data_IF_560425325223
#
_entry.id   IF_560425325223
#
_cell.length_a   1.000
_cell.length_b   1.000
_cell.length_c   1.000
_cell.angle_alpha   90.00
_cell.angle_beta   90.00
_cell.angle_gamma   90.00
#
_symmetry.space_group_name_H-M   'P 1'
#
loop_
_entity.id
_entity.type
_entity.pdbx_description
1 polymer ?
#
# COMPACT_ATOMS: atom_id res chain seq x y z
N UNK A 1 19.74 -4.31 10.07
CA UNK A 1 19.78 -5.96 10.19
C UNK A 1 20.91 -6.56 9.99
N UNK A 2 21.45 -7.81 10.60
CA UNK A 2 22.30 -8.50 10.45
C UNK A 2 22.02 -9.76 9.47
N UNK A 3 23.25 -10.07 8.48
CA UNK A 3 23.26 -11.38 7.92
C UNK A 3 23.82 -12.59 8.49
N UNK A 4 23.37 -13.38 9.34
CA UNK A 4 24.26 -14.68 10.03
C UNK A 4 23.68 -15.92 9.01
N UNK A 5 24.02 -16.51 8.84
CA UNK A 5 24.22 -18.02 7.78
C UNK A 5 23.07 -18.04 6.84
N UNK A 6 23.17 -16.72 6.06
CA UNK A 6 22.62 -16.68 5.00
C UNK A 6 21.32 -16.14 5.19
N UNK A 7 20.43 -15.64 6.29
CA UNK A 7 19.21 -15.05 6.56
C UNK A 7 19.57 -13.89 7.03
N UNK A 8 18.68 -13.09 6.83
CA UNK A 8 18.33 -11.54 7.77
C UNK A 8 17.97 -11.46 9.06
N UNK A 9 18.43 -10.93 9.71
CA UNK A 9 17.92 -10.71 11.39
C UNK A 9 18.27 -9.31 11.84
N UNK A 10 17.19 -8.98 12.38
CA UNK A 10 16.60 -7.73 13.27
C UNK A 10 17.11 -7.92 14.45
N UNK A 11 18.13 -7.07 14.90
CA UNK A 11 18.92 -7.19 16.04
C UNK A 11 17.47 -6.39 17.13
N UNK A 12 17.26 -6.78 18.09
CA UNK A 12 16.26 -5.81 18.95
C UNK A 12 17.48 -5.70 20.50
N UNK A 13 18.37 -4.33 20.56
CA UNK A 13 19.28 -4.11 21.13
C UNK A 13 18.94 -2.69 22.03
N UNK A 14 17.69 -2.81 21.99
CA UNK A 14 17.03 -1.53 22.82
C UNK A 14 17.61 0.48 22.49
N UNK A 15 17.66 0.06 20.66
CA UNK A 15 18.48 1.46 20.07
C UNK A 15 17.08 2.55 19.92
N UNK A 16 15.82 1.90 20.56
CA UNK A 16 14.73 2.34 19.90
C UNK A 16 14.03 3.08 18.82
N UNK A 17 13.42 4.34 18.84
CA UNK A 17 13.12 4.31 17.36
C UNK A 17 13.47 6.08 16.83
N UNK A 18 14.26 6.67 16.06
CA UNK A 18 14.64 7.63 15.61
C UNK A 18 13.43 8.50 15.58
N UNK A 19 12.71 9.93 16.84
CA UNK A 19 12.06 10.46 17.06
C UNK A 19 12.27 12.25 16.58
N UNK A 20 11.34 12.69 15.88
CA UNK A 20 12.00 13.99 15.22
C UNK A 20 10.60 14.98 15.64
N UNK A 21 10.74 16.13 16.14
CA UNK A 21 9.70 16.72 16.40
C UNK A 21 9.95 18.27 15.83
N UNK A 22 8.81 18.87 14.94
CA UNK A 22 9.27 20.21 14.44
C UNK A 22 8.01 20.93 14.03
N UNK A 23 7.90 22.11 13.77
CA UNK A 23 6.54 23.16 13.94
C UNK A 23 6.45 23.58 12.34
N UNK A 24 5.38 23.36 11.58
CA UNK A 24 5.14 24.36 10.35
C UNK A 24 4.26 25.28 10.15
N UNK A 25 4.37 26.05 9.26
CA UNK A 25 3.22 27.60 9.25
C UNK A 25 2.34 26.89 7.87
N UNK A 26 2.32 25.61 8.05
CA UNK A 26 1.30 25.05 6.96
C UNK A 26 -0.19 24.62 7.69
N UNK A 27 -0.85 24.54 7.13
CA UNK A 27 -1.98 23.69 7.65
C UNK A 27 -2.72 22.68 7.68
N UNK A 28 -3.42 22.10 8.34
CA UNK A 28 -4.02 20.66 8.30
C UNK A 28 -4.21 20.23 6.69
N UNK A 29 -5.46 21.67 6.22
CA UNK A 29 -5.39 21.20 4.58
C UNK A 29 -3.85 21.32 3.25
N UNK A 30 -2.91 21.82 4.06
CA UNK A 30 -2.13 21.77 3.17
C UNK A 30 -1.21 20.67 3.07
N UNK A 31 -1.06 20.09 4.21
CA UNK A 31 -0.99 18.97 4.50
C UNK A 31 -1.67 17.60 3.90
N UNK A 32 -2.69 17.81 3.42
CA UNK A 32 -3.81 16.76 2.83
C UNK A 32 -3.49 17.20 1.74
N UNK A 33 -3.17 18.15 1.13
CA UNK A 33 -3.02 18.51 -0.77
C UNK A 33 -2.01 17.97 -0.83
N UNK A 34 -0.67 18.29 -0.02
CA UNK A 34 0.53 17.96 -0.12
C UNK A 34 0.49 16.01 -0.34
N UNK A 35 0.18 15.94 0.50
CA UNK A 35 0.41 14.00 0.09
C UNK A 35 -0.75 13.40 -0.93
N UNK A 36 -1.69 14.62 -1.43
CA UNK A 36 -2.50 13.71 -2.81
C UNK A 36 -1.60 14.36 -3.67
N UNK A 37 -1.15 15.63 -4.07
CA UNK A 37 -0.34 16.28 -5.52
C UNK A 37 0.75 16.33 -5.32
N UNK A 38 1.69 16.78 -3.99
CA UNK A 38 3.26 16.98 -3.88
C UNK A 38 3.85 15.96 -3.46
N UNK A 39 3.30 14.70 -2.95
CA UNK A 39 4.35 13.30 -2.09
C UNK A 39 4.13 13.35 -0.49
N UNK A 40 4.01 15.07 -0.12
CA UNK A 40 3.57 14.94 1.76
C UNK A 40 4.88 14.73 2.00
N UNK A 41 6.05 14.90 0.95
CA UNK A 41 7.53 14.55 1.81
C UNK A 41 8.26 14.90 2.83
N UNK A 42 8.00 16.55 2.89
CA UNK A 42 8.12 17.08 4.52
C UNK A 42 7.39 16.34 5.58
N UNK A 43 6.43 15.52 5.67
CA UNK A 43 5.75 15.26 6.82
C UNK A 43 6.41 13.83 7.03
N UNK A 44 7.42 13.14 6.91
CA UNK A 44 8.38 12.28 7.05
C UNK A 44 9.42 12.28 7.09
N UNK A 45 10.05 11.56 7.89
CA UNK A 45 11.25 11.43 7.89
C UNK A 45 11.43 9.65 7.19
N UNK A 46 11.85 9.61 6.25
CA UNK A 46 12.15 8.60 5.05
C UNK A 46 13.27 7.15 5.56
N UNK A 47 12.89 6.33 5.80
CA UNK A 47 13.73 4.98 6.19
C UNK A 47 14.57 5.31 5.19
N UNK A 48 15.95 4.76 4.73
CA UNK A 48 16.75 4.31 3.78
C UNK A 48 16.86 2.90 3.36
N UNK A 49 16.48 2.33 3.10
CA UNK A 49 16.53 0.30 2.58
C UNK A 49 18.25 0.40 2.68
N UNK A 50 18.82 0.30 1.70
CA UNK A 50 19.80 0.31 2.19
C UNK A 50 20.50 0.69 2.82
N UNK A 51 20.84 1.27 3.65
CA UNK A 51 21.81 2.04 4.78
C UNK A 51 20.43 0.59 5.73
N UNK A 52 19.27 0.71 6.17
CA UNK A 52 19.24 -0.40 6.95
C UNK A 52 19.28 -1.65 6.85
N UNK A 53 19.49 -2.16 5.67
CA UNK A 53 19.77 -3.27 5.02
C UNK A 53 21.11 -3.46 5.63
N UNK A 54 22.15 -2.87 6.09
CA UNK A 54 23.72 -3.16 6.30
C UNK A 54 23.78 -2.87 7.80
N UNK A 55 22.89 -2.47 8.76
CA UNK A 55 22.59 -2.12 10.04
C UNK A 55 22.96 -0.54 10.29
N UNK A 56 23.52 -0.05 8.83
CA UNK A 56 23.90 1.67 9.75
C UNK A 56 22.82 2.48 9.32
N UNK A 57 21.78 2.28 9.72
CA UNK A 57 20.27 3.45 9.70
C UNK A 57 19.30 2.57 10.79
N UNK A 58 18.38 3.08 11.38
CA UNK A 58 17.28 2.86 12.02
C UNK A 58 16.08 2.09 10.42
N UNK A 59 15.30 1.11 11.53
CA UNK A 59 14.51 0.46 10.54
C UNK A 59 13.04 1.23 11.09
N UNK A 60 12.87 1.96 11.53
CA UNK A 60 11.55 3.01 11.57
C UNK A 60 12.31 4.17 12.23
N UNK A 61 11.03 5.34 11.76
CA UNK A 61 11.24 6.69 11.99
C UNK A 61 10.05 7.44 12.48
N UNK A 62 9.78 8.06 13.17
CA UNK A 62 8.69 8.99 13.27
C UNK A 62 9.12 10.74 13.26
N UNK A 63 8.24 11.04 12.78
CA UNK A 63 8.13 12.62 12.53
C UNK A 63 7.08 13.28 13.25
N UNK A 64 6.86 13.84 14.44
CA UNK A 64 5.58 14.63 14.64
C UNK A 64 5.90 16.29 13.88
N UNK A 65 4.76 16.81 13.56
CA UNK A 65 5.12 18.08 12.75
C UNK A 65 3.74 18.90 13.78
N UNK A 66 3.45 19.67 14.38
CA UNK A 66 2.65 20.59 15.00
C UNK A 66 2.36 22.04 13.65
N UNK A 67 1.11 21.72 13.09
CA UNK A 67 0.87 22.68 12.31
C UNK A 67 -0.03 23.75 12.54
N UNK A 68 0.28 25.30 11.27
CA UNK A 68 -0.11 26.30 11.93
C UNK A 68 -1.51 26.79 12.80
N UNK A 69 -2.80 25.62 12.60
CA UNK A 69 -3.95 25.38 12.85
C UNK A 69 -4.17 24.60 14.11
N UNK A 70 -3.31 24.43 14.90
CA UNK A 70 -3.25 23.33 16.16
C UNK A 70 -3.35 21.96 16.04
N UNK A 71 -3.41 21.54 14.30
CA UNK A 71 -3.48 20.02 13.97
C UNK A 71 -1.89 19.59 14.28
N UNK A 72 -1.63 18.52 14.19
CA UNK A 72 -0.78 17.90 14.29
C UNK A 72 -0.68 16.48 13.57
N UNK A 73 0.74 16.83 12.25
CA UNK A 73 0.49 15.43 11.34
C UNK A 73 1.70 14.37 12.05
N UNK A 74 0.94 13.23 12.02
CA UNK A 74 2.43 12.33 12.74
C UNK A 74 2.80 11.16 11.83
N UNK A 75 3.95 11.33 10.88
CA UNK A 75 5.15 10.43 9.88
C UNK A 75 5.62 9.52 10.62
N UNK A 76 5.11 8.27 9.93
CA UNK A 76 5.50 7.14 10.47
C UNK A 76 6.22 6.16 9.41
N UNK A 77 7.44 6.26 9.23
CA UNK A 77 8.31 5.60 7.78
C UNK A 77 9.16 4.23 8.88
N UNK A 78 8.83 2.89 8.03
CA UNK A 78 9.43 1.81 8.38
C UNK A 78 9.75 0.94 7.09
N UNK A 79 11.16 0.24 7.55
CA UNK A 79 11.57 -0.62 6.36
C UNK A 79 10.77 -1.57 6.20
N UNK A 80 10.10 -1.81 5.27
CA UNK A 80 8.59 -3.08 4.50
C UNK A 80 9.60 -4.62 5.52
N UNK A 81 10.64 -4.76 5.45
CA UNK A 81 11.00 -5.97 6.29
C UNK A 81 10.31 -6.48 7.47
N UNK A 82 10.11 -5.38 8.27
CA UNK A 82 10.02 -5.26 9.88
C UNK A 82 8.22 -5.79 9.81
N UNK A 83 7.57 -5.75 8.98
CA UNK A 83 6.56 -5.85 9.20
C UNK A 83 5.24 -5.17 7.69
N UNK A 84 4.58 -5.71 7.74
CA UNK A 84 3.51 -5.05 6.86
C UNK A 84 2.37 -3.97 7.56
N UNK A 85 0.97 -3.42 6.26
CA UNK A 85 0.24 -2.25 7.19
C UNK A 85 0.01 -2.98 8.70
N UNK A 86 -0.42 -3.84 9.16
CA UNK A 86 -0.88 -4.66 10.07
C UNK A 86 -0.30 -4.73 11.16
N UNK A 87 0.83 -4.69 10.59
CA UNK A 87 2.72 -4.74 11.90
C UNK A 87 2.35 -2.86 12.07
N UNK A 88 2.31 -2.28 11.39
CA UNK A 88 2.69 -1.01 12.04
C UNK A 88 1.24 -0.07 12.49
N UNK A 89 -0.20 -0.91 12.24
CA UNK A 89 -1.21 -0.25 13.35
C UNK A 89 -1.21 -1.30 14.74
N UNK A 90 -0.16 -1.98 14.58
CA UNK A 90 -0.20 -2.64 15.85
C UNK A 90 1.03 -2.13 17.05
N UNK A 91 1.72 -1.04 16.28
CA UNK A 91 2.75 -0.17 16.39
C UNK A 91 2.12 1.47 17.04
N UNK A 92 1.53 1.81 16.20
CA UNK A 92 0.45 3.23 16.82
C UNK A 92 -0.15 2.79 17.23
N UNK A 93 -1.42 1.49 17.54
CA UNK A 93 -2.03 1.54 18.75
C UNK A 93 -1.47 0.68 19.81
N UNK A 94 -0.17 0.44 20.02
CA UNK A 94 0.59 0.06 21.18
C UNK A 94 1.30 1.73 21.38
N UNK A 95 1.52 2.07 20.89
CA UNK A 95 1.57 4.07 20.83
C UNK A 95 0.69 4.86 21.74
N UNK A 96 -0.31 4.53 21.04
CA UNK A 96 -1.25 5.63 21.60
C UNK A 96 -1.85 5.02 23.02
N UNK A 97 -1.65 3.78 23.18
CA UNK A 97 -2.46 3.04 24.70
C UNK A 97 -1.32 3.15 25.45
N UNK A 98 0.05 3.33 25.08
CA UNK A 98 1.01 3.26 26.18
C UNK A 98 1.05 5.37 26.40
N UNK A 99 0.68 6.40 25.77
CA UNK A 99 0.62 7.61 25.83
C UNK A 99 -0.92 7.94 26.59
N UNK A 100 -1.97 7.10 26.72
CA UNK A 100 -2.66 6.81 27.46
C UNK A 100 -2.78 6.48 28.50
N UNK A 101 -1.97 5.98 29.16
CA UNK A 101 -1.50 5.00 30.46
C UNK A 101 -2.51 3.94 30.30
N UNK A 102 -2.48 3.32 29.10
CA UNK A 102 -3.84 1.99 28.69
C UNK A 102 -3.12 0.61 28.75
N UNK A 103 -3.46 -0.65 28.86
CA UNK A 103 -3.14 -1.74 28.98
C UNK A 103 -2.66 -1.97 27.42
N UNK A 104 -1.65 -2.38 27.20
CA UNK A 104 -0.95 -3.00 25.78
C UNK A 104 -1.78 -4.25 25.53
N UNK A 105 -2.19 -4.64 24.00
CA UNK A 105 -2.11 -5.23 23.31
C UNK A 105 -1.18 -6.23 23.12
N UNK A 106 -0.99 -7.25 23.32
CA UNK A 106 0.61 -8.29 23.20
C UNK A 106 0.47 -8.21 21.75
N UNK A 107 1.79 -7.78 21.10
CA UNK A 107 2.01 -8.23 19.99
C UNK A 107 2.52 -9.88 19.84
N UNK A 108 2.52 -10.73 18.78
CA UNK A 108 2.76 -12.48 18.87
C UNK A 108 3.85 -12.14 17.62
N UNK A 109 5.17 -11.85 18.59
CA UNK A 109 6.58 -12.00 17.98
C UNK A 109 7.52 -13.21 17.67
N UNK A 110 7.51 -13.65 16.17
CA UNK A 110 8.03 -15.33 16.60
C UNK A 110 9.21 -15.61 15.85
N UNK A 111 10.44 -15.89 16.97
CA UNK A 111 11.28 -15.61 16.41
C UNK A 111 12.19 -16.26 15.32
N UNK A 112 11.67 -17.59 14.90
CA UNK A 112 11.56 -18.16 12.99
C UNK A 112 10.59 -18.08 12.35
N UNK A 113 10.42 -16.92 12.25
CA UNK A 113 8.85 -17.33 11.53
C UNK A 113 8.67 -18.05 10.08
N UNK A 114 9.86 -18.41 9.12
CA UNK A 114 9.89 -19.49 8.28
C UNK A 114 9.44 -20.78 8.83
N UNK A 115 9.88 -21.36 10.07
CA UNK A 115 8.65 -22.31 10.49
C UNK A 115 7.76 -22.19 10.95
N UNK A 116 7.34 -21.22 11.50
CA UNK A 116 6.20 -20.95 12.08
C UNK A 116 5.25 -20.72 10.33
N UNK A 117 5.26 -20.24 9.84
CA UNK A 117 4.84 -20.26 8.52
C UNK A 117 4.61 -21.72 7.77
N UNK A 118 5.43 -22.92 7.79
CA UNK A 118 5.63 -23.63 7.35
C UNK A 118 4.89 -24.53 8.13
N UNK A 119 4.14 -24.54 8.97
CA UNK A 119 3.79 -25.28 10.06
C UNK A 119 2.18 -24.97 9.78
N UNK A 120 1.88 -23.55 9.81
CA UNK A 120 0.71 -23.42 9.64
C UNK A 120 -0.04 -23.18 8.30
N UNK A 121 0.94 -22.77 7.02
CA UNK A 121 0.66 -22.79 5.94
C UNK A 121 0.05 -24.06 5.00
N UNK A 122 -0.81 -23.58 4.36
CA UNK A 122 -1.26 -24.66 3.20
C UNK A 122 -0.27 -25.11 2.53
N UNK A 123 0.04 -26.60 2.11
CA UNK A 123 0.89 -26.98 1.46
C UNK A 123 0.88 -26.40 -0.19
N UNK A 124 2.38 -26.53 -0.81
CA UNK A 124 2.63 -26.02 -2.14
C UNK A 124 1.82 -25.98 -3.26
N UNK A 125 1.17 -27.64 -2.96
CA UNK A 125 0.94 -28.30 -4.01
C UNK A 125 1.02 -27.79 -5.52
N UNK A 126 0.77 -27.52 -6.53
CA UNK A 126 1.03 -27.46 -7.70
C UNK A 126 1.76 -25.92 -7.86
N UNK A 127 1.32 -25.04 -7.01
CA UNK A 127 1.88 -23.55 -6.87
C UNK A 127 3.15 -23.60 -7.63
N UNK A 128 3.56 -22.61 -8.55
CA UNK A 128 4.84 -21.70 -8.73
C UNK A 128 4.69 -20.46 -7.72
N UNK A 129 6.14 -20.23 -7.53
CA UNK A 129 6.59 -18.79 -7.31
C UNK A 129 5.72 -17.33 -7.30
N UNK A 130 5.28 -16.79 -6.63
CA UNK A 130 4.62 -15.22 -7.10
C UNK A 130 6.04 -14.66 -7.45
N UNK A 131 7.18 -15.14 -6.81
CA UNK A 131 8.27 -13.93 -6.75
C UNK A 131 9.31 -14.94 -7.85
N UNK A 132 10.21 -13.49 -8.77
CA UNK A 132 11.56 -14.15 -9.35
C UNK A 132 12.81 -13.09 -8.83
N UNK A 133 13.76 -13.62 -9.75
CA UNK A 133 15.04 -12.49 -9.57
C UNK A 133 15.00 -11.58 -10.81
N UNK A 134 15.16 -10.34 -10.95
CA UNK A 134 15.83 -9.65 -11.75
C UNK A 134 17.15 -10.05 -12.49
N UNK A 135 16.68 -10.31 -13.52
CA UNK A 135 18.25 -10.44 -14.33
C UNK A 135 18.79 -9.42 -14.34
N UNK A 136 20.58 -9.49 -14.56
CA UNK A 136 21.33 -8.57 -14.90
C UNK A 136 20.97 -7.23 -15.89
N UNK A 137 20.25 -7.71 -16.90
CA UNK A 137 20.15 -6.41 -17.74
C UNK A 137 18.62 -5.85 -16.92
N UNK A 138 17.79 -6.38 -16.40
CA UNK A 138 16.58 -5.98 -15.64
C UNK A 138 16.75 -4.98 -14.79
N UNK A 139 17.61 -5.69 -14.14
CA UNK A 139 18.44 -4.59 -12.63
C UNK A 139 19.10 -3.61 -13.34
N UNK A 140 19.96 -3.39 -14.14
CA UNK A 140 20.82 -1.89 -14.78
C UNK A 140 19.74 -1.22 -15.17
N UNK A 141 18.06 -1.10 -15.99
CA UNK A 141 16.93 -1.10 -16.30
C UNK A 141 16.70 -0.02 -15.06
N UNK A 142 16.77 -1.22 -14.08
CA UNK A 142 15.90 -0.64 -12.74
C UNK A 142 16.62 0.29 -12.17
N UNK A 143 18.04 0.54 -11.87
CA UNK A 143 18.84 1.07 -11.38
C UNK A 143 19.01 2.63 -12.33
N UNK A 144 18.97 2.61 -13.89
CA UNK A 144 18.59 3.69 -14.26
C UNK A 144 17.52 4.30 -13.90
N UNK A 145 16.19 3.80 -13.79
CA UNK A 145 14.99 3.85 -14.12
C UNK A 145 14.65 5.17 -12.63
N UNK A 146 15.53 3.92 -11.62
CA UNK A 146 15.32 4.97 -9.92
C UNK A 146 16.12 6.33 -10.76
N UNK A 147 17.32 6.00 -10.97
CA UNK A 147 17.92 7.13 -11.11
C UNK A 147 17.46 8.62 -12.01
N UNK A 148 16.53 8.25 -13.17
CA UNK A 148 16.77 9.25 -14.20
C UNK A 148 15.00 9.40 -13.70
N UNK A 149 13.95 8.29 -13.49
CA UNK A 149 12.27 8.33 -13.65
C UNK A 149 11.48 8.17 -12.71
N UNK A 150 11.75 7.91 -11.53
CA UNK A 150 11.72 7.70 -10.43
C UNK A 150 11.35 9.51 -9.62
N UNK A 151 12.16 10.39 -9.73
CA UNK A 151 11.43 11.23 -9.01
C UNK A 151 10.30 11.46 -10.11
N UNK A 152 10.10 11.69 -11.47
CA UNK A 152 9.17 12.23 -12.25
C UNK A 152 7.96 11.78 -12.30
N UNK A 153 7.80 10.75 -11.32
CA UNK A 153 6.55 10.28 -10.98
C UNK A 153 5.32 11.14 -10.12
N UNK A 154 4.01 11.51 -10.61
CA UNK A 154 3.01 11.85 -9.89
C UNK A 154 1.95 11.00 -9.81
N UNK A 155 1.55 11.83 -8.52
CA UNK A 155 0.12 10.50 -8.13
C UNK A 155 -0.68 11.32 -8.56
N UNK A 156 -1.76 9.98 -9.02
CA UNK A 156 -3.21 10.52 -9.26
C UNK A 156 -3.76 9.96 -8.15
N UNK A 157 -4.72 11.26 -7.90
CA UNK A 157 -5.39 11.15 -6.48
C UNK A 157 -7.12 11.25 -6.66
N UNK A 158 -7.46 10.24 -6.55
CA UNK A 158 -9.38 9.44 -7.01
C UNK A 158 -9.83 9.77 -5.57
N UNK A 159 -10.80 10.78 -5.44
CA UNK A 159 -12.15 10.78 -4.61
C UNK A 159 -13.28 9.75 -4.78
N UNK A 160 -13.72 9.02 -3.86
CA UNK A 160 -15.23 8.08 -4.40
C UNK A 160 -15.59 8.41 -3.01
N UNK A 161 -16.83 9.48 -2.95
CA UNK A 161 -17.72 9.87 -1.95
C UNK A 161 -19.02 8.41 -1.88
N UNK A 162 -19.49 8.67 -0.62
CA UNK A 162 -20.32 7.51 -0.02
C UNK A 162 -20.82 7.32 -1.30
N UNK A 163 -21.82 7.99 -1.64
CA UNK A 163 -23.31 8.04 -2.62
C UNK A 163 -22.83 7.19 -4.06
N UNK A 164 -21.38 7.91 -4.41
CA UNK A 164 -20.99 7.40 -5.48
C UNK A 164 -20.66 5.65 -5.40
N UNK A 165 -20.11 5.61 -4.23
CA UNK A 165 -19.94 3.83 -4.03
C UNK A 165 -20.84 3.39 -3.86
N UNK A 166 -22.30 3.79 -3.36
CA UNK A 166 -23.17 3.06 -3.18
C UNK A 166 -24.15 2.89 -4.27
N UNK A 167 -23.88 4.24 -5.40
CA UNK A 167 -24.41 3.49 -7.42
C UNK A 167 -23.62 3.17 -7.84
N UNK A 168 -22.49 2.62 -7.80
CA UNK A 168 -21.32 2.10 -8.25
C UNK A 168 -22.32 0.50 -7.36
N UNK A 169 -22.12 0.27 -6.21
CA UNK A 169 -22.19 -1.04 -6.02
C UNK A 169 -23.63 -1.61 -6.26
N UNK A 170 -25.03 -0.28 -6.71
CA UNK A 170 -26.29 -0.79 -7.10
C UNK A 170 -26.12 -1.34 -8.63
N UNK A 171 -24.91 -0.62 -9.48
CA UNK A 171 -24.60 -0.63 -10.53
C UNK A 171 -24.38 -2.21 -10.99
N UNK A 172 -23.75 -2.84 -10.06
CA UNK A 172 -22.78 -3.57 -10.41
C UNK A 172 -23.16 -5.14 -9.41
N UNK A 173 -24.65 -4.99 -9.09
CA UNK A 173 -25.68 -5.72 -8.14
C UNK A 173 -25.49 -6.93 -9.18
N UNK A 174 -24.50 -7.80 -9.06
CA UNK A 174 -25.55 -9.14 -9.65
C UNK A 174 -25.43 -10.73 -8.96
N UNK A 175 -24.67 -11.35 -9.40
CA UNK A 175 -24.98 -12.59 -8.71
C UNK A 175 -24.02 -13.00 -7.59
N UNK A 176 -23.20 -12.44 -7.09
CA UNK A 176 -22.40 -12.27 -6.21
C UNK A 176 -22.06 -11.43 -5.59
N UNK A 177 -21.62 -10.60 -3.82
CA UNK A 177 -21.79 -9.88 -3.16
C UNK A 177 -20.07 -9.43 -3.44
N UNK A 178 -20.01 -8.10 -4.21
CA UNK A 178 -18.71 -7.62 -4.01
C UNK A 178 -18.07 -6.79 -3.12
N UNK A 179 -17.24 -6.94 -2.56
CA UNK A 179 -16.82 -5.59 -1.82
C UNK A 179 -16.87 -4.49 -2.69
N UNK A 180 -16.72 -3.45 -1.71
CA UNK A 180 -15.62 -1.84 -2.51
C UNK A 180 -14.85 -1.77 -2.28
N UNK A 181 -13.57 -2.49 -2.20
CA UNK A 181 -12.56 -2.96 -2.96
C UNK A 181 -12.39 -3.55 -4.54
N UNK A 182 -13.04 -4.35 -4.30
CA UNK A 182 -13.49 -5.56 -4.97
C UNK A 182 -14.12 -4.49 -6.37
N UNK A 183 -15.22 -3.70 -6.66
CA UNK A 183 -15.31 -2.34 -7.03
C UNK A 183 -14.37 -1.48 -7.77
N UNK A 184 -13.98 -1.22 -6.57
CA UNK A 184 -12.92 0.23 -6.91
C UNK A 184 -11.70 0.17 -7.60
N UNK A 185 -10.77 -1.52 -7.31
CA UNK A 185 -10.15 -1.76 -8.45
C UNK A 185 -10.35 -2.28 -9.25
N UNK A 186 -11.64 -2.89 -9.71
CA UNK A 186 -11.95 -3.21 -11.05
C UNK A 186 -12.63 -1.78 -11.97
N UNK A 187 -12.99 -0.73 -11.23
CA UNK A 187 -13.41 0.65 -11.90
C UNK A 187 -12.51 1.14 -12.76
N UNK A 188 -11.66 1.29 -11.72
CA UNK A 188 -10.00 2.14 -11.58
C UNK A 188 -9.02 1.43 -12.58
N UNK A 189 -9.04 -0.20 -13.01
CA UNK A 189 -8.29 -0.48 -13.68
C UNK A 189 -9.17 -0.29 -14.63
N UNK A 190 -10.03 -0.53 -15.77
CA UNK A 190 -11.00 -0.62 -16.60
C UNK A 190 -10.60 0.58 -17.13
N UNK A 191 -11.03 1.92 -16.61
CA UNK A 191 -10.79 3.24 -16.83
C UNK A 191 -8.83 3.35 -16.81
N UNK A 192 -8.20 3.28 -16.48
CA UNK A 192 -6.40 3.11 -16.71
C UNK A 192 -6.04 1.91 -18.05
N UNK A 193 -6.92 1.18 -18.28
CA UNK A 193 -6.64 0.51 -19.09
C UNK A 193 -7.05 0.95 -20.62
N UNK A 194 -8.16 1.44 -20.47
CA UNK A 194 -8.49 2.67 -21.81
C UNK A 194 -7.58 4.08 -21.93
N UNK A 195 -7.27 4.33 -20.58
CA UNK A 195 -5.92 5.77 -20.94
C UNK A 195 -4.46 5.40 -21.39
N UNK A 196 -4.30 4.50 -21.91
CA UNK A 196 -3.67 3.81 -23.07
C UNK A 196 -3.77 2.71 -23.60
N UNK A 197 -3.93 3.33 -25.07
CA UNK A 197 -4.08 2.38 -25.99
C UNK A 197 -3.43 1.72 -26.63
N UNK A 198 -1.81 1.81 -26.34
CA UNK A 198 -0.79 0.95 -26.83
C UNK A 198 -0.10 -0.13 -26.13
N UNK A 199 -1.31 -0.26 -25.01
CA UNK A 199 -1.26 -1.67 -23.28
C UNK A 199 -2.17 -2.42 -24.14
N UNK A 200 -2.30 -3.41 -24.60
CA UNK A 200 -3.52 -4.23 -24.48
C UNK A 200 -3.71 -5.61 -23.07
N UNK A 201 -2.64 -5.29 -22.74
CA UNK A 201 -3.04 -5.98 -20.90
C UNK A 201 -1.77 -5.87 -20.04
N UNK A 202 -2.32 -5.84 -19.20
CA UNK A 202 -1.92 -5.66 -17.78
C UNK A 202 -1.84 -6.65 -16.77
N UNK A 203 -1.01 -6.65 -15.42
CA UNK A 203 -1.43 -7.27 -14.55
C UNK A 203 -1.90 -6.44 -13.39
N UNK A 204 -2.97 -6.58 -13.06
CA UNK A 204 -3.17 -6.22 -11.72
C UNK A 204 -2.73 -7.29 -10.58
N UNK A 205 -2.09 -6.73 -9.35
CA UNK A 205 -1.98 -6.89 -8.51
C UNK A 205 -2.26 -6.40 -7.05
N UNK A 206 -2.92 -7.55 -6.31
CA UNK A 206 -3.69 -6.76 -5.06
C UNK A 206 -2.80 -7.21 -3.90
N UNK A 207 -2.47 -6.59 -3.14
CA UNK A 207 -1.93 -7.23 -1.74
C UNK A 207 -3.25 -7.95 -0.74
N UNK A 208 -2.50 -8.88 0.05
CA UNK A 208 -3.86 -9.65 0.54
C UNK A 208 -3.19 -9.80 1.91
N UNK A 209 -3.79 -9.29 2.74
CA UNK A 209 -3.11 -9.64 4.42
C UNK A 209 -3.77 -11.18 4.78
N UNK A 210 -2.81 -11.95 4.84
CA UNK A 210 -3.09 -13.34 4.53
C UNK A 210 -3.77 -14.04 6.04
N UNK A 211 -3.23 -13.15 7.03
CA UNK A 211 -3.76 -13.59 8.60
C UNK A 211 -5.26 -14.12 8.63
N UNK A 212 -5.97 -13.24 8.25
CA UNK A 212 -7.33 -13.84 8.22
C UNK A 212 -7.74 -15.10 7.48
N UNK A 213 -7.66 -15.26 6.58
CA UNK A 213 -7.65 -15.78 5.23
C UNK A 213 -7.16 -16.96 5.12
N UNK A 214 -6.02 -17.94 6.43
CA UNK A 214 -5.22 -18.48 6.93
C UNK A 214 -5.79 -18.41 8.32
N UNK A 215 -6.43 -18.53 8.60
CA UNK A 215 -6.59 -18.43 10.26
C UNK A 215 -5.20 -18.12 11.09
N UNK A 216 -4.15 -17.26 10.70
CA UNK A 216 -3.41 -17.07 11.71
C UNK A 216 -3.61 -15.95 12.69
N UNK A 217 -2.56 -15.77 13.90
CA UNK A 217 -3.37 -15.30 14.96
C UNK A 217 -3.59 -13.56 14.31
N UNK A 218 -3.88 -12.72 14.37
CA UNK A 218 -4.31 -11.21 13.53
C UNK A 218 -3.31 -10.54 14.60
N UNK A 219 -2.68 -10.63 15.81
CA UNK A 219 -1.55 -10.39 16.70
C UNK A 219 -0.28 -10.83 16.16
N UNK A 220 0.01 -11.46 15.00
CA UNK A 220 1.27 -12.07 14.42
C UNK A 220 1.60 -10.78 13.69
N UNK A 221 3.57 -10.57 14.18
CA UNK A 221 4.06 -9.43 13.54
C UNK A 221 5.44 -9.71 12.43
N UNK A 222 5.19 -9.11 11.08
CA UNK A 222 5.62 -9.71 10.06
C UNK A 222 5.17 -9.24 8.59
N UNK A 223 5.36 -9.59 7.77
CA UNK A 223 5.14 -9.28 6.39
C UNK A 223 4.47 -10.70 6.48
N UNK A 224 2.84 -11.10 6.52
CA UNK A 224 1.83 -11.88 6.32
C UNK A 224 1.00 -11.18 5.23
N UNK A 225 1.85 -10.58 4.09
CA UNK A 225 1.00 -10.34 3.10
C UNK A 225 1.29 -11.00 1.29
N UNK A 226 0.99 -11.64 0.69
CA UNK A 226 0.60 -11.70 -0.72
C UNK A 226 -0.06 -11.06 -1.49
N UNK A 227 0.80 -11.59 -2.90
CA UNK A 227 -0.06 -10.28 -4.15
C UNK A 227 -1.03 -11.46 -4.78
N UNK A 228 -2.18 -11.15 -4.76
CA UNK A 228 -3.71 -11.90 -6.04
C UNK A 228 -2.93 -11.10 -7.05
N UNK A 229 -2.65 -11.93 -7.97
CA UNK A 229 -1.95 -11.33 -9.57
C UNK A 229 -3.60 -11.63 -10.56
N UNK A 230 -3.91 -10.71 -11.45
CA UNK A 230 -5.30 -11.07 -12.18
C UNK A 230 -4.60 -10.56 -13.67
N UNK A 231 -4.67 -11.15 -14.87
CA UNK A 231 -4.33 -10.65 -15.95
C UNK A 231 -5.72 -9.54 -16.73
N UNK A 232 -5.46 -8.30 -16.96
CA UNK A 232 -6.07 -7.43 -17.43
C UNK A 232 -6.02 -7.62 -18.63
N UNK A 233 -7.08 -7.27 -19.79
CA UNK A 233 -7.03 -6.82 -21.23
C UNK A 233 -8.20 -5.77 -21.01
N UNK A 234 -7.38 -5.27 -22.52
CA UNK A 234 -8.15 -3.88 -22.71
C UNK A 234 -9.84 -4.43 -23.40
N UNK A 235 -10.83 -3.26 -22.82
CA UNK A 235 -12.22 -3.63 -23.00
C UNK A 235 -12.56 -4.81 -22.15
N UNK A 236 -12.27 -5.31 -20.95
CA UNK A 236 -12.80 -6.17 -20.32
C UNK A 236 -13.66 -5.02 -19.37
N UNK A 237 -14.77 -5.40 -19.21
CA UNK A 237 -15.81 -4.76 -18.17
C UNK A 237 -15.38 -4.70 -16.62
N UNK A 238 -15.56 -3.61 -16.47
CA UNK A 238 -15.33 -3.50 -14.64
C UNK A 238 -15.72 -4.50 -14.26
N UNK A 239 -17.17 -4.70 -14.06
CA UNK A 239 -18.04 -5.69 -13.49
C UNK A 239 -17.40 -7.57 -13.73
N UNK A 240 -16.75 -7.65 -14.77
CA UNK A 240 -16.10 -9.20 -14.90
C UNK A 240 -15.03 -9.00 -13.87
N UNK A 241 -14.03 -8.08 -14.32
CA UNK A 241 -12.86 -8.04 -13.32
C UNK A 241 -13.26 -8.13 -11.31
N UNK A 242 -14.16 -7.18 -11.29
CA UNK A 242 -14.55 -7.54 -9.77
C UNK A 242 -14.92 -8.69 -9.56
N UNK A 243 -15.42 -9.36 -10.30
CA UNK A 243 -16.46 -10.77 -10.05
C UNK A 243 -14.67 -11.64 -9.90
N UNK A 244 -13.95 -11.58 -11.03
CA UNK A 244 -12.78 -12.26 -11.20
C UNK A 244 -11.79 -12.03 -9.57
N UNK A 245 -11.76 -10.68 -9.41
CA UNK A 245 -10.87 -10.34 -7.79
C UNK A 245 -11.73 -11.24 -6.69
N UNK A 246 -13.07 -11.32 -6.88
CA UNK A 246 -13.37 -11.85 -5.75
C UNK A 246 -13.86 -13.39 -5.41
N UNK A 247 -13.85 -14.14 -6.60
CA UNK A 247 -13.81 -15.27 -7.25
C UNK A 247 -12.16 -15.67 -6.48
N UNK A 248 -11.17 -15.06 -7.08
CA UNK A 248 -9.61 -15.28 -6.62
C UNK A 248 -9.44 -14.86 -5.10
N UNK A 249 -10.16 -14.20 -4.24
CA UNK A 249 -10.23 -13.45 -3.13
C UNK A 249 -11.15 -14.38 -2.10
N UNK A 250 -11.89 -15.16 -2.44
CA UNK A 250 -12.48 -16.12 -1.99
C UNK A 250 -11.94 -17.37 -2.16
N UNK A 251 -11.09 -18.03 -3.28
CA UNK A 251 -10.40 -18.83 -3.33
C UNK A 251 -8.97 -18.55 -2.81
N UNK A 252 -8.89 -17.72 -2.09
CA UNK A 252 -7.46 -17.35 -1.94
C UNK A 252 -6.42 -18.50 -1.49
N UNK A 253 -6.77 -19.28 0.18
CA UNK A 253 -6.19 -20.11 1.02
C UNK A 253 -5.45 -21.45 -0.22
N UNK A 254 -6.75 -21.58 -1.31
CA UNK A 254 -6.63 -23.26 -1.47
C UNK A 254 -5.78 -22.96 -2.78
N UNK A 255 -5.97 -21.49 -3.72
CA UNK A 255 -5.58 -21.80 -5.09
C UNK A 255 -4.57 -20.85 -4.96
N UNK A 256 -4.27 -19.36 -4.21
CA UNK A 256 -3.54 -18.25 -4.72
C UNK A 256 -2.40 -18.05 -3.69
N UNK A 257 -2.58 -18.73 -2.40
CA UNK A 257 -1.20 -18.36 -1.58
C UNK A 257 0.08 -19.06 -1.88
N UNK A 258 0.99 -18.51 -2.21
CA UNK A 258 1.98 -18.64 -2.55
C UNK A 258 3.10 -18.45 -1.31
N UNK A 259 2.38 -17.71 0.00
CA UNK A 259 3.47 -17.77 0.89
C UNK A 259 4.76 -18.49 0.66
N UNK A 260 4.30 -19.94 1.50
CA UNK A 260 5.51 -21.02 1.70
C UNK A 260 6.04 -20.52 0.72
N UNK A 261 5.67 -21.10 -0.95
CA UNK A 261 6.61 -21.49 -1.81
C UNK A 261 7.78 -20.65 -2.52
N UNK A 262 7.12 -18.79 -1.94
CA UNK A 262 8.33 -17.71 -2.04
C UNK A 262 9.24 -17.64 -1.63
N UNK A 263 8.47 -18.05 -0.03
CA UNK A 263 9.57 -19.13 1.17
C UNK A 263 10.75 -19.15 1.06
N UNK A 264 10.42 -20.67 0.33
CA UNK A 264 11.18 -21.76 -0.16
C UNK A 264 12.08 -21.11 -0.99
N UNK A 265 11.26 -20.67 -2.04
CA UNK A 265 12.44 -19.94 -3.02
C UNK A 265 13.41 -18.66 -2.72
N UNK A 266 12.80 -18.26 -2.17
CA UNK A 266 14.09 -17.38 -1.06
C UNK A 266 15.02 -17.83 -0.59
N UNK A 267 15.05 -18.98 0.46
CA UNK A 267 15.60 -19.47 1.28
C UNK A 267 17.34 -20.36 0.21
N UNK A 268 16.27 -20.94 -0.66
CA UNK A 268 17.04 -21.61 -1.90
C UNK A 268 18.44 -20.37 -2.45
N UNK A 269 18.07 -19.11 -2.87
CA UNK A 269 18.26 -18.11 -3.08
C UNK A 269 19.90 -17.79 -2.55
N UNK A 270 19.54 -18.09 -1.37
CA UNK A 270 20.31 -17.02 -0.58
C UNK A 270 20.47 -15.25 -0.27
N UNK A 271 20.57 -14.91 0.44
CA UNK A 271 20.90 -13.51 0.87
C UNK A 271 21.25 -12.32 -0.18
N UNK A 272 22.14 -12.59 -0.96
CA UNK A 272 22.59 -11.81 -1.87
C UNK A 272 21.35 -11.68 -3.26
N UNK A 273 20.95 -12.98 -3.79
CA UNK A 273 19.80 -12.87 -4.68
C UNK A 273 18.45 -12.48 -4.29
N UNK A 274 18.30 -12.86 -2.99
CA UNK A 274 16.94 -12.12 -2.68
C UNK A 274 16.78 -10.75 -2.86
N UNK A 275 17.67 -9.58 -2.29
CA UNK A 275 18.43 -8.23 -3.12
C UNK A 275 17.88 -7.92 -4.33
N UNK A 276 17.74 -8.89 -5.31
CA UNK A 276 17.29 -8.72 -6.68
C UNK A 276 15.63 -9.42 -6.55
N UNK A 277 15.26 -9.63 -5.83
CA UNK A 277 13.35 -10.40 -5.27
C UNK A 277 12.90 -10.10 -6.07
N UNK A 278 11.62 -9.58 -7.13
CA UNK A 278 10.46 -8.66 -6.96
C UNK A 278 8.97 -9.65 -7.43
N UNK A 279 8.11 -9.29 -7.19
CA UNK A 279 6.77 -9.60 -7.66
C UNK A 279 6.22 -10.01 -9.19
N UNK A 280 6.01 -11.20 -9.49
CA UNK A 280 5.94 -11.46 -10.76
C UNK A 280 5.47 -10.57 -11.61
N UNK A 281 4.41 -9.96 -10.75
CA UNK A 281 3.74 -8.65 -11.43
C UNK A 281 4.37 -7.38 -11.77
N UNK A 282 5.69 -7.20 -11.06
CA UNK A 282 6.75 -6.33 -11.24
C UNK A 282 7.41 -5.84 -13.18
N UNK A 283 7.12 -5.22 -13.67
CA UNK A 283 7.99 -5.14 -14.92
C UNK A 283 8.48 -4.17 -14.99
N UNK A 284 9.90 -3.90 -14.83
CA UNK A 284 11.02 -2.24 -15.16
C UNK A 284 10.54 -1.96 -16.56
N UNK A 285 10.17 -2.66 -17.23
CA UNK A 285 9.92 -2.43 -18.71
C UNK A 285 8.34 -1.37 -19.00
N UNK A 286 7.41 -1.97 -18.47
CA UNK A 286 6.63 -1.02 -18.18
C UNK A 286 5.78 -1.01 -16.82
N UNK A 287 4.69 -0.01 -16.53
CA UNK A 287 4.17 -0.43 -15.36
C UNK A 287 2.83 -1.39 -15.25
N UNK A 288 2.45 -2.12 -14.16
CA UNK A 288 1.43 -2.85 -13.88
C UNK A 288 0.86 -2.27 -12.52
N UNK A 289 -0.33 -2.58 -12.79
CA UNK A 289 -1.49 -1.90 -11.34
C UNK A 289 -1.05 -2.95 -9.85
N UNK A 290 -0.24 -1.93 -9.05
CA UNK A 290 -0.13 -2.98 -7.44
C UNK A 290 -0.60 -2.06 -6.74
N UNK A 291 -2.61 -2.49 -5.96
CA UNK A 291 -2.58 -1.97 -5.16
C UNK A 291 -2.78 -2.72 -3.56
N UNK A 292 -2.65 -1.76 -2.99
CA UNK A 292 -2.78 -2.08 -1.59
C UNK A 292 -3.83 -1.13 -0.63
N UNK A 293 -4.95 -1.94 -0.27
CA UNK A 293 -5.93 -1.64 0.41
C UNK A 293 -5.14 -1.14 1.89
N UNK A 294 -5.57 -0.42 2.12
CA UNK A 294 -5.62 0.17 3.55
C UNK A 294 -6.91 0.86 4.69
N UNK A 295 -7.74 0.66 3.62
CA UNK A 295 -9.28 1.14 4.46
C UNK A 295 -9.53 0.40 5.21
N UNK A 296 -10.25 0.38 6.13
CA UNK A 296 -10.97 -0.56 7.48
C UNK A 296 -9.31 -0.61 7.86
N UNK A 297 -8.51 -0.69 8.34
CA UNK A 297 -8.01 -0.62 8.88
C UNK A 297 -8.15 -0.25 10.72
N UNK A 298 -8.95 0.74 10.53
CA UNK A 298 -9.18 1.73 12.05
C UNK A 298 -8.50 2.07 12.40
N UNK A 299 -8.02 3.10 11.47
CA UNK A 299 -6.67 3.97 11.67
C UNK A 299 -7.48 5.24 12.76
N UNK A 300 -9.02 5.53 12.14
CA UNK A 300 -9.70 6.67 12.58
C UNK A 300 -10.27 6.33 14.24
N UNK A 301 -9.68 5.16 15.04
CA UNK A 301 -9.56 5.11 16.40
C UNK A 301 -8.92 5.26 16.92
N UNK A 302 -7.32 5.61 16.30
CA UNK A 302 -6.49 5.65 17.10
C UNK A 302 -6.74 7.29 17.58
N UNK A 303 -6.42 7.19 18.56
CA UNK A 303 -6.24 8.74 19.81
C UNK A 303 -5.16 8.75 20.47
N UNK A 304 -4.68 10.39 20.41
CA UNK A 304 -3.77 10.46 21.04
C UNK A 304 -4.45 11.63 22.03
N UNK A 305 -4.32 11.47 23.35
CA UNK A 305 -5.05 12.29 24.20
C UNK A 305 -5.76 12.50 23.85
N UNK A 306 -7.32 13.63 24.02
CA UNK A 306 -8.40 14.15 23.10
C UNK A 306 -8.35 14.48 21.64
N UNK A 307 -7.41 14.11 20.98
CA UNK A 307 -7.48 13.80 19.45
C UNK A 307 -8.03 13.33 18.61
N UNK A 308 -8.59 13.60 17.37
CA UNK A 308 -9.20 12.30 16.57
C UNK A 308 -7.77 12.03 15.40
N UNK A 309 -7.80 11.23 14.79
CA UNK A 309 -7.01 11.08 13.50
C UNK A 309 -8.71 11.44 12.41
N UNK A 310 -8.01 13.04 11.74
CA UNK A 310 -8.64 13.65 10.49
C UNK A 310 -8.54 12.74 9.08
N UNK A 311 -7.04 12.00 8.92
CA UNK A 311 -7.20 11.85 7.82
C UNK A 311 -5.58 10.70 7.85
N UNK A 312 -5.60 9.70 7.16
CA UNK A 312 -4.19 8.55 6.95
C UNK A 312 -4.06 8.34 5.63
N UNK A 313 -2.68 8.77 5.13
CA UNK A 313 -2.29 8.00 3.73
C UNK A 313 -1.13 7.69 3.77
N UNK A 314 -0.95 7.18 2.90
CA UNK A 314 0.59 6.73 2.17
C UNK A 314 1.36 7.92 1.74
N UNK A 315 2.57 8.49 1.86
CA UNK A 315 3.61 9.05 1.12
C UNK A 315 3.86 8.42 0.19
N UNK A 316 3.30 8.29 -0.95
CA UNK A 316 3.46 7.95 -2.56
C UNK A 316 5.16 8.60 -2.66
N UNK A 317 6.02 8.16 -1.83
CA UNK A 317 7.36 7.95 -2.31
C UNK A 317 7.86 7.15 -3.00
N UNK A 318 7.51 6.01 -2.82
CA UNK A 318 8.26 5.12 -3.69
C UNK A 318 8.01 4.75 -5.13
N UNK A 319 9.33 4.57 -5.68
CA UNK A 319 9.53 5.25 -7.27
C UNK A 319 9.28 4.09 -7.97
N UNK A 320 7.91 3.49 -7.60
CA UNK A 320 7.14 2.14 -8.62
C UNK A 320 6.11 2.92 -9.27
N UNK A 321 6.36 3.29 -10.73
CA UNK A 321 5.13 3.19 -11.32
C UNK A 321 3.75 2.33 -11.12
N UNK A 322 2.77 2.75 -11.12
CA UNK A 322 1.75 1.63 -11.19
C UNK A 322 1.34 1.42 -9.77
N UNK A 323 2.08 1.55 -8.67
CA UNK A 323 1.75 1.36 -7.17
C UNK A 323 0.84 2.50 -6.60
N UNK A 324 -0.21 1.48 -6.37
CA UNK A 324 -1.53 2.13 -5.56
C UNK A 324 -1.71 2.05 -4.31
N UNK A 325 -2.62 2.57 -3.87
CA UNK A 325 -3.26 2.47 -2.13
C UNK A 325 -4.61 3.02 -2.25
N UNK A 326 -5.67 2.54 -1.40
CA UNK A 326 -6.64 2.74 -1.36
C UNK A 326 -6.88 3.02 0.20
N UNK A 327 -7.48 4.16 0.65
CA UNK A 327 -7.61 4.85 1.58
C UNK A 327 -8.77 5.32 2.14
N UNK A 328 -9.33 5.31 3.74
CA UNK A 328 -10.80 5.53 3.87
C UNK A 328 -10.45 7.55 3.59
N UNK A 329 -11.76 8.15 3.61
CA UNK A 329 -11.38 9.69 2.88
C UNK A 329 -10.90 10.37 4.45
N UNK A 330 -11.41 11.73 4.28
CA UNK A 330 -11.24 12.57 5.59
C UNK A 330 -12.29 12.29 6.34
N UNK A 331 -12.23 12.17 7.70
CA UNK A 331 -12.65 11.66 8.78
C UNK A 331 -13.60 10.31 8.57
N UNK A 332 -12.99 9.39 7.75
CA UNK A 332 -13.44 8.20 7.76
C UNK A 332 -14.52 8.24 6.39
N UNK A 333 -14.83 9.28 5.79
CA UNK A 333 -15.88 9.36 4.55
C UNK A 333 -15.54 9.19 3.37
N UNK A 334 -15.95 8.53 2.54
CA UNK A 334 -15.65 7.80 1.65
C UNK A 334 -14.04 7.21 1.35
N UNK A 335 -13.61 7.08 0.19
CA UNK A 335 -12.76 6.48 -0.23
C UNK A 335 -11.65 7.70 -1.10
N UNK A 336 -10.12 7.33 -0.78
CA UNK A 336 -9.30 8.19 -1.51
C UNK A 336 -8.30 7.13 -2.35
N UNK A 337 -8.32 6.83 -3.77
CA UNK A 337 -7.21 5.90 -4.21
C UNK A 337 -6.42 6.80 -4.57
N UNK A 338 -4.81 6.25 -4.37
CA UNK A 338 -4.15 7.12 -4.77
C UNK A 338 -2.83 6.34 -5.60
N UNK A 339 -2.38 6.70 -7.09
CA UNK A 339 -1.68 5.41 -7.41
C UNK A 339 -0.62 6.62 -8.06
N UNK A 340 1.06 6.29 -8.41
CA UNK A 340 1.92 6.71 -8.54
C UNK A 340 1.93 6.61 -10.51
N UNK A 341 2.30 7.57 -11.04
CA UNK A 341 1.97 7.21 -12.66
C UNK A 341 3.41 7.93 -13.38
N UNK A 342 3.60 7.45 -13.80
CA UNK A 342 4.79 7.92 -14.79
C UNK A 342 4.03 9.09 -15.38
N UNK A 343 4.28 10.39 -15.76
CA UNK A 343 4.22 11.85 -15.98
C UNK A 343 3.09 11.70 -17.52
N UNK A 344 3.70 11.07 -18.96
CA UNK A 344 2.50 10.71 -19.69
C UNK A 344 1.21 10.11 -19.39
N UNK A 345 1.53 9.21 -18.39
CA UNK A 345 0.57 8.06 -18.11
C UNK A 345 -0.31 8.66 -17.35
N UNK A 346 -0.11 9.90 -16.13
CA UNK A 346 -0.50 10.60 -15.22
C UNK A 346 -1.25 11.49 -16.02
N UNK A 347 -0.64 12.57 -17.13
CA UNK A 347 -1.41 13.65 -18.03
C UNK A 347 -2.83 12.62 -18.79
N UNK A 348 -2.45 11.13 -19.50
CA UNK A 348 -3.66 10.36 -20.22
C UNK A 348 -4.86 10.18 -19.18
N UNK A 349 -4.41 9.54 -17.62
CA UNK A 349 -5.43 9.41 -16.86
C UNK A 349 -6.01 10.73 -16.18
N UNK A 350 -5.98 11.66 -16.35
CA UNK A 350 -5.95 12.90 -16.11
C UNK A 350 -7.01 13.60 -17.24
N UNK A 351 -7.47 12.99 -18.20
CA UNK A 351 -7.97 13.64 -19.15
C UNK A 351 -9.55 13.83 -19.20
N UNK A 352 -10.50 14.69 -19.92
CA UNK A 352 -11.81 14.98 -19.22
C UNK A 352 -12.57 13.30 -19.53
N UNK A 353 -11.82 12.77 -20.93
CA UNK A 353 -12.81 11.54 -21.02
C UNK A 353 -12.42 9.80 -19.66
N UNK A 354 -10.97 10.60 -19.51
CA UNK A 354 -11.14 9.01 -18.25
C UNK A 354 -11.05 9.94 -17.05
N UNK A 355 -11.39 11.03 -17.08
CA UNK A 355 -12.07 11.59 -15.29
C UNK A 355 -13.17 11.09 -15.30
N UNK A 356 -14.10 11.71 -16.58
CA UNK A 356 -15.48 11.21 -16.84
C UNK A 356 -15.75 9.52 -16.64
N UNK A 357 -15.06 8.79 -17.04
CA UNK A 357 -14.69 7.48 -17.12
C UNK A 357 -14.93 7.26 -15.37
N UNK A 358 -14.34 7.51 -15.02
CA UNK A 358 -13.34 7.13 -13.47
C UNK A 358 -14.69 7.66 -12.39
N UNK A 359 -15.64 8.63 -12.79
CA UNK A 359 -16.23 9.13 -11.92
C UNK A 359 -17.89 9.21 -12.67
N UNK A 360 -18.30 8.11 -13.29
CA UNK A 360 -19.33 7.69 -14.02
C UNK A 360 -20.57 7.52 -13.24
N UNK A 361 -20.18 7.56 -11.74
CA UNK A 361 -21.17 6.44 -11.08
C UNK A 361 -21.07 7.82 -10.17
N UNK A 362 -20.11 8.99 -10.09
CA UNK A 362 -20.21 10.27 -9.37
C UNK A 362 -20.69 11.75 -9.84
N UNK A 363 -20.02 12.61 -9.41
CA UNK A 363 -20.10 14.00 -9.94
C UNK A 363 -18.32 14.49 -10.01
N UNK A 364 -17.76 14.83 -11.05
CA UNK A 364 -16.71 15.02 -11.66
C UNK A 364 -15.77 15.87 -10.34
N UNK A 365 -16.74 16.63 -9.88
CA UNK A 365 -15.85 17.64 -9.15
C UNK A 365 -15.88 17.28 -7.92
N UNK A 366 -15.72 15.96 -7.55
CA UNK A 366 -15.57 15.00 -5.82
C UNK A 366 -14.54 15.07 -5.88
N UNK A 367 -13.49 16.26 -5.17
CA UNK A 367 -12.45 16.57 -4.39
C UNK A 367 -12.61 16.01 -3.57
N UNK A 368 -11.29 15.52 -2.42
CA UNK A 368 -11.27 14.80 -1.28
C UNK A 368 -11.77 16.29 -0.63
N UNK A 369 -13.03 15.83 0.66
CA UNK A 369 -13.79 16.76 1.63
C UNK A 369 -12.11 17.54 2.30
N UNK A 370 -12.80 18.90 2.74
CA UNK A 370 -11.71 19.90 3.35
C UNK A 370 -10.53 20.49 2.36
N UNK A 371 -10.36 20.17 1.06
CA UNK A 371 -9.17 20.46 0.09
C UNK A 371 -9.77 21.92 -0.27
N UNK A 372 -11.02 22.31 0.30
CA UNK A 372 -12.10 23.74 -0.27
C UNK A 372 -12.35 24.62 0.81
N UNK A 373 -11.70 24.17 1.72
CA UNK A 373 -11.82 25.61 2.53
C UNK A 373 -10.64 26.31 2.19
N UNK A 374 -10.85 27.20 1.68
CA UNK A 374 -10.71 28.56 1.09
C UNK A 374 -10.97 29.16 2.46
N UNK A 375 -9.92 29.54 3.68
CA UNK A 375 -10.07 30.28 4.60
C UNK A 375 -10.66 31.79 4.63
N UNK A 376 -11.45 32.28 4.66
CA UNK A 376 -12.29 33.70 4.04
C UNK A 376 -11.21 34.27 5.48
N UNK A 377 -10.85 34.79 4.94
CA UNK A 377 -9.73 36.15 5.76
C UNK A 377 -10.67 37.41 5.96
#
# INVERSE_FOLDING_TARGET
MAVGNGRMRIRCEGQGVHFTTVSSRRSLVDAIRSTSHDRGDWLIDPVNGATARWGWGPLCKVRVTHLADDATAIGFSWHHSIGDMQTAMHFMNAWAAAAADKPLAQPLIVEDRAAYLDEHLPADGARIPGVRFLGLAETARSALYLATDARKQRTLSLYFGEEEIARMRDAYRGRIRLSVNDLVCAHVSEALMEADPAVDRRTLAIAVNARHRLGLDPMLVGNIITTLNLDLRRGEAADSIAERIRHNVDHFADEHCDMRINQKFLDAAGALQAARCVSTAFNPARWNLLVSNWSGFGVYRIRFEDTCTSYCTPVMKLPVAGLGALVDGVDGRGLVFQMSLPPRDFEAASSPAISERLHRFGQADDEIPGLHREVDH
#
